data_IF_196321520087
#
_entry.id   IF_196321520087
#
_cell.length_a   1.000
_cell.length_b   1.000
_cell.length_c   1.000
_cell.angle_alpha   90.00
_cell.angle_beta   90.00
_cell.angle_gamma   90.00
#
_symmetry.space_group_name_H-M   'P 1'
#
loop_
_entity.id
_entity.type
_entity.pdbx_description
1 polymer ?
#
# COMPACT_ATOMS: atom_id res chain seq x y z
N UNK A 1 -39.76 -2.05 -21.15
CA UNK A 1 -38.66 -0.98 -21.21
C UNK A 1 -37.33 -1.34 -20.49
N UNK A 2 -36.38 -2.31 -20.94
CA UNK A 2 -35.07 -2.59 -20.36
C UNK A 2 -34.35 -1.32 -19.95
N UNK A 3 -34.41 -0.93 -19.03
CA UNK A 3 -34.02 0.34 -18.56
C UNK A 3 -32.39 -0.16 -17.66
N UNK A 4 -31.20 -0.28 -18.88
CA UNK A 4 -29.93 -0.51 -18.39
C UNK A 4 -29.72 0.73 -17.64
N UNK A 5 -29.22 0.24 -16.56
CA UNK A 5 -29.33 1.09 -15.69
C UNK A 5 -27.59 1.26 -15.83
N UNK A 6 -26.98 2.60 -16.43
CA UNK A 6 -25.35 3.09 -17.02
C UNK A 6 -25.06 2.75 -15.71
N UNK A 7 -24.33 1.76 -15.50
CA UNK A 7 -23.21 2.00 -14.11
C UNK A 7 -22.31 2.35 -13.62
N UNK A 8 -22.30 2.88 -12.53
CA UNK A 8 -21.49 4.47 -12.17
C UNK A 8 -20.15 3.76 -12.47
N UNK A 9 -19.02 4.81 -12.38
CA UNK A 9 -18.07 4.54 -12.19
C UNK A 9 -17.51 3.88 -10.63
N UNK A 10 -18.08 3.94 -9.67
CA UNK A 10 -17.91 3.01 -8.59
C UNK A 10 -18.28 1.61 -8.72
N UNK A 11 -19.16 1.55 -9.76
CA UNK A 11 -19.65 -0.32 -9.75
C UNK A 11 -18.79 -0.88 -10.81
N UNK A 12 -17.59 -0.02 -11.63
CA UNK A 12 -16.98 -0.62 -12.72
C UNK A 12 -15.11 -0.16 -12.91
N UNK A 13 -14.88 0.93 -11.99
CA UNK A 13 -13.70 1.25 -12.06
C UNK A 13 -12.94 0.51 -11.93
N UNK A 14 -13.05 -0.47 -10.98
CA UNK A 14 -11.84 -1.93 -10.83
C UNK A 14 -12.37 -2.75 -11.80
N UNK A 15 -13.60 -3.09 -12.79
CA UNK A 15 -12.97 -4.03 -13.56
C UNK A 15 -11.69 -3.39 -14.64
N UNK A 16 -11.55 -1.82 -14.45
CA UNK A 16 -10.16 -1.77 -15.53
C UNK A 16 -9.10 -2.20 -14.91
N UNK A 17 -8.77 -2.47 -14.15
CA UNK A 17 -7.86 -2.67 -13.17
C UNK A 17 -7.61 -4.09 -13.66
N UNK A 18 -8.53 -5.29 -13.28
CA UNK A 18 -8.53 -6.62 -14.43
C UNK A 18 -8.02 -6.39 -15.38
N UNK A 19 -9.23 -5.76 -16.13
CA UNK A 19 -8.38 -5.73 -17.96
C UNK A 19 -7.16 -4.99 -18.20
N UNK A 20 -6.82 -4.26 -17.14
CA UNK A 20 -5.67 -3.72 -17.16
C UNK A 20 -4.33 -4.93 -16.91
N UNK A 21 -4.96 -6.02 -16.06
CA UNK A 21 -3.99 -6.91 -15.94
C UNK A 21 -4.00 -7.07 -14.38
N UNK A 22 -3.66 -6.35 -13.54
CA UNK A 22 -3.48 -6.35 -12.06
C UNK A 22 -4.38 -7.47 -11.12
N UNK A 23 -3.36 -8.12 -10.63
CA UNK A 23 -4.03 -8.89 -9.22
C UNK A 23 -5.32 -8.24 -8.55
N UNK A 24 -6.63 -8.55 -8.41
CA UNK A 24 -7.10 -8.43 -7.47
C UNK A 24 -8.28 -8.97 -6.64
N UNK A 25 -8.45 -8.25 -5.44
CA UNK A 25 -9.34 -9.20 -4.23
C UNK A 25 -10.36 -8.09 -3.75
N UNK A 26 -11.57 -8.66 -4.10
CA UNK A 26 -12.66 -7.93 -3.62
C UNK A 26 -12.81 -8.25 -1.88
N UNK A 27 -13.14 -6.89 -0.84
CA UNK A 27 -13.05 -7.51 -0.17
C UNK A 27 -15.00 -7.54 0.48
N UNK A 28 -15.01 -8.64 0.83
CA UNK A 28 -16.32 -8.94 1.08
C UNK A 28 -17.55 -8.79 0.11
N UNK A 29 -16.78 -9.05 -1.24
CA UNK A 29 -17.54 -8.52 -2.16
C UNK A 29 -18.01 -7.13 -3.18
N UNK A 30 -17.66 -6.71 -2.17
CA UNK A 30 -17.66 -4.86 -2.33
C UNK A 30 -17.00 -4.39 -3.56
N UNK A 31 -17.61 -4.07 -4.50
CA UNK A 31 -16.67 -3.20 -5.49
C UNK A 31 -15.91 -1.49 -5.11
N UNK A 32 -16.61 -1.48 -4.23
CA UNK A 32 -16.23 -0.12 -3.46
C UNK A 32 -14.39 -0.49 -2.24
N UNK A 33 -14.61 -1.43 -2.21
CA UNK A 33 -13.64 -1.81 -0.79
C UNK A 33 -12.81 -3.77 -1.39
N UNK A 34 -11.04 -2.78 -1.91
CA UNK A 34 -10.37 -4.19 -2.69
C UNK A 34 -9.16 -3.59 -2.42
N UNK A 35 -8.56 -4.71 -2.96
CA UNK A 35 -7.02 -5.38 -2.63
C UNK A 35 -6.39 -5.43 -3.89
N UNK A 36 -5.13 -4.78 -4.47
CA UNK A 36 -4.55 -4.72 -5.65
C UNK A 36 -3.15 -5.07 -5.43
N UNK A 37 -2.79 -6.06 -6.00
CA UNK A 37 -1.37 -6.30 -6.35
C UNK A 37 -0.16 -4.80 -7.19
N UNK A 38 0.70 -4.48 -6.19
CA UNK A 38 1.44 -3.19 -7.17
C UNK A 38 3.03 -3.48 -6.82
N UNK A 39 3.47 -3.26 -8.13
CA UNK A 39 4.53 -4.10 -7.95
C UNK A 39 6.06 -2.28 -8.21
N UNK A 40 6.48 -2.87 -7.27
CA UNK A 40 7.49 -1.63 -7.13
C UNK A 40 8.37 -0.77 -8.54
N UNK A 41 8.17 0.40 -8.67
CA UNK A 41 8.86 1.01 -9.91
C UNK A 41 10.15 0.31 -9.76
N UNK A 42 10.82 0.49 -11.40
CA UNK A 42 12.19 -0.26 -11.85
C UNK A 42 13.13 0.98 -11.85
N UNK A 43 14.46 1.04 -11.86
CA UNK A 43 15.04 2.12 -11.89
C UNK A 43 15.08 2.74 -10.31
N UNK A 44 14.17 2.50 -9.33
CA UNK A 44 14.40 3.27 -7.82
C UNK A 44 14.53 2.25 -6.63
N UNK A 45 14.44 3.09 -5.40
CA UNK A 45 14.91 2.03 -4.43
C UNK A 45 13.29 1.28 -4.11
N UNK A 46 12.66 1.49 -4.51
CA UNK A 46 11.09 0.61 -4.41
C UNK A 46 11.03 -1.04 -5.38
N UNK A 47 12.03 -1.32 -6.18
CA UNK A 47 12.35 -1.81 -7.22
C UNK A 47 12.39 -3.28 -6.50
N UNK A 48 11.57 -4.23 -7.26
CA UNK A 48 11.67 -5.69 -7.01
C UNK A 48 10.76 -5.84 -5.76
N UNK A 49 10.15 -5.04 -4.86
CA UNK A 49 9.09 -4.84 -4.09
C UNK A 49 8.02 -5.27 -4.51
N UNK A 50 6.88 -5.89 -3.76
CA UNK A 50 5.23 -6.02 -4.02
C UNK A 50 4.71 -5.83 -2.66
N UNK A 51 3.79 -5.36 -2.76
CA UNK A 51 2.81 -4.54 -1.95
C UNK A 51 1.71 -5.10 -2.43
N UNK A 52 0.66 -5.15 -1.22
CA UNK A 52 -0.92 -5.36 -1.34
C UNK A 52 -1.08 -3.97 -1.10
N UNK A 53 -1.61 -3.28 -1.76
CA UNK A 53 -2.12 -2.24 -1.42
C UNK A 53 -4.01 -1.94 -1.41
N UNK A 54 -4.76 -1.64 -0.26
CA UNK A 54 -5.77 -1.65 0.05
C UNK A 54 -6.90 -0.38 -0.77
N UNK A 55 -7.89 -0.20 -1.33
CA UNK A 55 -8.26 1.08 -2.16
C UNK A 55 -10.20 1.03 -1.34
N UNK A 56 -10.44 2.11 -1.06
CA UNK A 56 -11.66 2.25 -0.68
C UNK A 56 -11.79 3.49 -1.39
N UNK A 57 -13.25 3.36 -2.13
CA UNK A 57 -14.00 3.99 -2.97
C UNK A 57 -14.82 4.84 -2.79
N UNK A 58 -14.85 6.04 -1.96
CA UNK A 58 -15.63 6.56 -0.97
C UNK A 58 -17.10 6.75 -1.88
N UNK A 59 -18.31 7.52 -1.02
CA UNK A 59 -19.66 7.63 -1.41
C UNK A 59 -20.07 8.81 -2.88
N UNK A 60 -19.41 9.71 -2.32
CA UNK A 60 -19.15 11.03 -3.63
C UNK A 60 -18.32 10.29 -4.56
N UNK A 61 -17.03 9.08 -5.13
CA UNK A 61 -16.33 8.67 -5.59
C UNK A 61 -17.47 8.92 -7.34
N UNK A 62 -16.87 9.60 -8.24
CA UNK A 62 -15.47 9.98 -8.61
C UNK A 62 -14.95 11.84 -8.14
N UNK A 63 -15.78 12.23 -7.51
CA UNK A 63 -15.62 14.04 -6.89
C UNK A 63 -14.73 13.86 -5.74
N UNK A 64 -14.76 12.59 -4.78
CA UNK A 64 -13.40 12.52 -4.17
C UNK A 64 -12.96 11.83 -4.75
N UNK A 65 -11.91 11.24 -3.95
CA UNK A 65 -10.47 10.63 -4.33
C UNK A 65 -10.55 9.17 -3.82
N UNK A 66 -10.04 8.11 -4.30
CA UNK A 66 -9.88 6.73 -3.32
C UNK A 66 -8.90 7.09 -2.12
N UNK A 67 -9.00 6.25 -1.54
CA UNK A 67 -8.72 6.26 -0.10
C UNK A 67 -7.39 4.78 -1.04
N UNK A 68 -6.44 4.96 -0.30
CA UNK A 68 -5.03 4.37 -0.75
C UNK A 68 -4.39 4.17 0.24
N UNK A 69 -4.18 2.86 0.71
CA UNK A 69 -3.12 2.68 2.05
C UNK A 69 -2.28 0.76 1.28
N UNK A 70 -0.79 1.14 2.24
CA UNK A 70 0.02 -0.46 1.68
C UNK A 70 -0.23 -1.10 3.26
N UNK A 71 -0.80 -2.18 2.86
CA UNK A 71 -0.83 -3.49 3.93
C UNK A 71 0.00 -3.76 4.51
N UNK A 72 1.40 -4.23 3.71
CA UNK A 72 2.72 -4.52 3.86
C UNK A 72 3.80 -3.05 4.16
N UNK A 73 4.41 -2.80 4.73
CA UNK A 73 5.21 -1.81 5.54
C UNK A 73 5.79 -1.12 4.04
N UNK A 74 5.53 0.02 3.83
CA UNK A 74 6.29 0.67 3.10
C UNK A 74 7.24 2.11 4.10
N UNK A 75 8.63 2.49 3.65
CA UNK A 75 9.28 3.22 3.98
C UNK A 75 8.71 4.68 3.24
N UNK A 76 8.25 5.45 3.35
CA UNK A 76 8.01 6.82 2.39
C UNK A 76 7.42 8.10 3.04
N UNK A 77 7.51 9.22 2.45
CA UNK A 77 7.51 10.51 3.71
C UNK A 77 5.95 10.86 3.60
N UNK A 78 5.29 10.45 2.52
CA UNK A 78 4.06 11.08 2.07
C UNK A 78 3.03 9.67 2.68
N UNK A 79 3.79 8.31 3.06
CA UNK A 79 3.05 7.30 3.77
C UNK A 79 2.79 7.47 5.42
N UNK A 80 2.05 6.82 5.48
CA UNK A 80 1.83 6.49 7.36
C UNK A 80 2.13 5.41 7.51
N UNK A 81 3.06 4.88 8.77
CA UNK A 81 4.14 4.05 8.24
C UNK A 81 3.38 3.13 9.68
N UNK A 82 2.63 3.45 10.37
CA UNK A 82 1.63 2.30 11.19
C UNK A 82 0.29 1.64 10.57
N UNK A 83 0.02 2.72 9.54
CA UNK A 83 -1.48 2.29 9.03
C UNK A 83 -1.45 1.83 7.43
N UNK A 84 0.30 2.61 6.94
CA UNK A 84 -0.03 2.04 5.33
C UNK A 84 -0.57 3.29 4.30
N UNK A 85 -1.14 4.04 4.96
CA UNK A 85 -2.56 5.22 4.44
C UNK A 85 -1.46 6.01 3.39
N UNK A 86 -1.69 6.08 2.42
CA UNK A 86 -1.06 7.74 1.58
C UNK A 86 -1.93 9.01 1.68
N UNK A 87 -1.21 10.09 2.04
CA UNK A 87 -1.48 11.37 1.88
C UNK A 87 -2.31 11.53 1.60
N UNK A 88 -3.66 12.06 1.71
CA UNK A 88 -4.56 12.83 1.03
C UNK A 88 -4.57 13.80 0.13
N UNK A 89 -4.07 14.63 0.77
CA UNK A 89 -3.75 15.63 -0.07
C UNK A 89 -2.92 15.61 -1.27
N UNK A 90 -1.71 15.03 -0.83
CA UNK A 90 -1.40 14.57 -2.04
C UNK A 90 -2.08 13.68 -3.31
N UNK A 91 -2.60 12.63 -3.00
CA UNK A 91 -3.93 12.31 -3.70
C UNK A 91 -4.42 13.35 -4.66
N UNK A 92 -5.10 13.92 -3.56
CA UNK A 92 -5.92 15.27 -4.23
C UNK A 92 -4.91 16.54 -5.44
N UNK A 93 -3.85 16.70 -4.86
CA UNK A 93 -3.29 17.21 -5.79
C UNK A 93 -3.07 17.10 -7.49
N UNK A 94 -3.44 15.30 -7.63
CA UNK A 94 -3.08 14.82 -8.82
C UNK A 94 -4.64 14.72 -9.34
N UNK A 95 -5.95 14.20 -8.56
CA UNK A 95 -7.05 13.08 -8.56
C UNK A 95 -7.71 14.45 -9.50
N UNK A 96 -8.62 14.43 -10.26
CA UNK A 96 -9.95 14.90 -11.02
C UNK A 96 -10.96 13.48 -11.40
N UNK A 97 -12.00 14.13 -11.10
CA UNK A 97 -13.40 13.46 -11.67
C UNK A 97 -13.07 13.12 -12.42
N UNK A 98 -12.18 13.17 -13.51
CA UNK A 98 -12.05 12.53 -15.06
C UNK A 98 -10.98 11.72 -14.86
N UNK A 99 -10.10 11.60 -14.05
CA UNK A 99 -8.99 10.91 -13.62
C UNK A 99 -9.16 9.25 -13.78
N UNK A 100 -8.46 8.29 -13.99
CA UNK A 100 -8.62 7.33 -13.97
C UNK A 100 -8.14 6.52 -12.69
N UNK A 101 -9.00 5.58 -12.47
CA UNK A 101 -8.02 4.44 -11.41
C UNK A 101 -7.24 3.68 -11.78
N UNK A 102 -6.98 3.61 -12.75
CA UNK A 102 -5.77 2.61 -13.50
C UNK A 102 -4.46 3.98 -13.53
N UNK A 103 -4.69 4.93 -13.76
CA UNK A 103 -3.43 5.68 -13.55
C UNK A 103 -2.94 6.34 -12.31
N UNK A 104 -3.54 5.79 -11.48
CA UNK A 104 -3.40 5.65 -9.93
C UNK A 104 -2.01 4.66 -9.50
N UNK A 105 -2.36 3.34 -10.14
CA UNK A 105 -1.25 2.44 -10.38
C UNK A 105 -0.41 2.68 -10.98
N UNK A 106 -0.72 2.97 -12.40
CA UNK A 106 0.31 3.00 -13.79
C UNK A 106 0.96 4.08 -13.63
N UNK A 107 0.65 5.65 -12.85
CA UNK A 107 1.29 6.90 -13.19
C UNK A 107 1.11 7.21 -11.28
N UNK A 108 0.10 7.72 -11.17
CA UNK A 108 0.04 8.53 -9.55
C UNK A 108 0.84 7.83 -8.99
N UNK A 109 1.24 6.36 -7.79
CA UNK A 109 1.94 5.65 -7.55
C UNK A 109 3.52 5.79 -8.08
N UNK A 110 3.87 4.95 -8.93
CA UNK A 110 5.00 5.61 -9.71
C UNK A 110 5.93 6.73 -9.41
N UNK A 111 5.24 7.77 -9.84
CA UNK A 111 5.52 8.97 -9.59
C UNK A 111 5.94 9.30 -7.82
N UNK A 112 5.26 9.37 -7.33
CA UNK A 112 5.40 9.42 -5.99
C UNK A 112 6.41 9.05 -5.30
N UNK A 113 6.65 7.43 -5.60
CA UNK A 113 7.90 6.70 -4.84
C UNK A 113 9.08 6.90 -5.52
N UNK A 114 9.25 7.74 -7.01
CA UNK A 114 10.17 8.05 -7.72
C UNK A 114 10.53 9.50 -6.91
N UNK A 115 9.61 10.42 -6.65
CA UNK A 115 9.81 11.80 -5.67
C UNK A 115 8.72 12.05 -4.93
N UNK A 116 9.13 11.81 -3.90
CA UNK A 116 8.49 12.11 -2.63
C UNK A 116 8.63 13.88 -2.08
N UNK A 117 7.21 14.36 -1.85
CA UNK A 117 7.11 15.60 -1.29
C UNK A 117 7.40 15.54 0.41
N UNK A 118 9.07 15.81 0.62
CA UNK A 118 9.36 15.92 1.84
C UNK A 118 8.73 17.26 2.65
N UNK A 119 7.75 18.43 2.02
CA UNK A 119 7.47 19.64 2.61
C UNK A 119 6.33 19.28 3.82
N UNK A 120 5.64 18.63 3.60
CA UNK A 120 4.30 18.49 4.61
C UNK A 120 4.25 16.58 4.50
N UNK A 121 4.90 16.03 5.28
CA UNK A 121 5.34 14.35 5.32
C UNK A 121 5.08 14.21 6.67
N UNK A 122 3.77 12.66 6.16
CA UNK A 122 3.08 11.41 6.92
C UNK A 122 4.30 10.90 7.99
N UNK A 123 5.33 10.97 7.51
CA UNK A 123 6.58 10.37 7.99
C UNK A 123 7.65 11.36 8.04
N UNK A 124 7.42 12.08 9.22
CA UNK A 124 8.72 12.65 9.42
C UNK A 124 10.44 12.22 9.44
N UNK A 125 10.47 11.58 9.90
CA UNK A 125 11.73 10.73 10.01
C UNK A 125 12.07 9.94 8.80
N UNK A 126 11.30 9.72 7.70
CA UNK A 126 11.35 9.22 6.42
C UNK A 126 11.60 10.45 5.75
N UNK A 127 11.27 11.70 5.79
CA UNK A 127 11.12 12.62 5.20
C UNK A 127 12.74 13.44 5.56
N UNK A 128 12.96 13.26 6.96
CA UNK A 128 13.91 14.27 7.43
C UNK A 128 15.16 13.39 6.68
N UNK A 129 15.18 12.14 6.74
CA UNK A 129 16.43 11.21 6.09
C UNK A 129 16.54 11.46 4.94
N UNK A 130 15.62 11.66 3.99
CA UNK A 130 15.89 11.97 2.53
C UNK A 130 16.48 13.33 2.60
N UNK A 131 16.01 14.58 3.49
CA UNK A 131 16.34 15.68 3.09
C UNK A 131 17.73 15.86 3.93
N UNK A 132 18.48 14.60 4.79
CA UNK A 132 19.77 14.90 5.01
C UNK A 132 21.09 14.26 4.08
N UNK A 133 20.62 13.22 3.46
CA UNK A 133 21.33 12.52 2.58
C UNK A 133 20.59 11.20 2.10
N UNK A 134 20.50 11.56 0.29
CA UNK A 134 18.76 10.77 -0.25
C UNK A 134 19.77 9.55 -0.30
N UNK A 135 21.09 9.19 -0.11
CA UNK A 135 21.97 7.63 -1.14
C UNK A 135 21.51 6.89 0.43
N UNK A 136 21.46 7.79 1.81
CA UNK A 136 21.12 6.73 2.84
C UNK A 136 19.66 6.62 3.00
N UNK A 137 18.64 7.23 2.68
CA UNK A 137 17.41 6.90 2.82
C UNK A 137 17.32 6.32 1.76
N UNK A 138 17.59 6.07 0.24
CA UNK A 138 17.44 4.87 -0.89
C UNK A 138 17.64 3.35 -0.11
N UNK A 139 18.87 3.50 0.47
CA UNK A 139 19.55 2.04 1.41
C UNK A 139 18.59 1.72 2.00
N UNK A 140 18.18 2.47 3.02
CA UNK A 140 17.34 1.84 4.02
C UNK A 140 16.09 1.69 3.42
N UNK A 141 15.41 2.16 2.43
CA UNK A 141 14.09 1.87 1.28
C UNK A 141 14.98 0.29 0.96
N UNK A 142 15.47 0.12 0.62
CA UNK A 142 15.91 -1.16 -0.16
C UNK A 142 16.14 -2.48 0.94
N UNK A 143 16.73 -2.08 1.98
CA UNK A 143 16.38 -2.97 3.56
C UNK A 143 14.92 -3.32 3.63
N UNK A 144 14.57 -2.29 3.86
CA UNK A 144 12.57 -2.10 4.05
C UNK A 144 11.79 -3.14 2.76
N UNK A 145 11.78 -2.94 2.26
CA UNK A 145 11.70 -3.67 1.00
C UNK A 145 11.92 -5.39 0.94
N UNK A 146 13.31 -5.66 1.33
CA UNK A 146 13.94 -6.82 1.23
C UNK A 146 13.52 -7.77 3.00
N UNK A 147 13.02 -6.88 3.76
CA UNK A 147 12.09 -7.40 5.10
C UNK A 147 10.69 -7.57 4.95
N UNK A 148 10.30 -6.58 3.95
CA UNK A 148 8.72 -6.45 4.25
C UNK A 148 7.60 -6.46 2.62
N UNK A 149 8.37 -6.60 2.22
CA UNK A 149 7.93 -6.52 0.92
C UNK A 149 8.58 -7.50 -0.61
N UNK A 150 9.43 -8.33 -0.27
CA UNK A 150 10.55 -9.32 -0.91
C UNK A 150 9.30 -10.25 -1.25
N UNK A 151 9.59 -10.53 -2.53
CA UNK A 151 8.65 -11.37 -3.29
C UNK A 151 8.90 -13.22 -3.00
N UNK A 152 10.02 -13.54 -1.80
CA UNK A 152 9.92 -14.83 -1.09
C UNK A 152 8.66 -14.36 0.51
N UNK A 153 8.36 -13.20 0.64
CA UNK A 153 7.49 -13.21 1.55
C UNK A 153 5.75 -13.57 0.88
N UNK A 154 5.37 -12.73 -0.32
CA UNK A 154 4.64 -12.71 -0.85
C UNK A 154 4.57 -13.75 -0.88
N UNK A 155 4.96 -14.59 -1.88
CA UNK A 155 5.06 -16.17 -2.51
C UNK A 155 4.60 -17.48 -1.06
N UNK A 156 5.16 -16.77 -0.13
CA UNK A 156 4.81 -17.24 1.03
C UNK A 156 3.58 -17.46 2.04
N UNK A 157 2.95 -16.06 1.68
CA UNK A 157 1.86 -15.66 2.34
C UNK A 157 0.59 -15.95 1.35
N UNK A 158 0.64 -16.37 -0.11
CA UNK A 158 0.14 -16.85 -1.14
C UNK A 158 -0.66 -18.33 -1.29
N UNK A 159 0.85 -18.87 0.01
CA UNK A 159 0.90 -20.67 -0.02
C UNK A 159 0.20 -20.65 1.08
N UNK A 160 0.20 -20.24 2.07
CA UNK A 160 -0.61 -20.06 3.74
C UNK A 160 -2.01 -19.95 3.03
N UNK A 161 -2.51 -18.71 2.91
CA UNK A 161 -4.09 -18.59 1.95
C UNK A 161 -4.59 -19.63 1.50
N UNK A 162 -3.75 -20.51 0.63
CA UNK A 162 -4.22 -21.12 -0.04
C UNK A 162 -4.36 -22.89 0.45
N UNK A 163 -3.31 -22.82 1.46
CA UNK A 163 -3.59 -24.08 2.70
C UNK A 163 -4.50 -23.70 3.04
N UNK A 164 -4.80 -22.77 3.90
CA UNK A 164 -5.92 -22.19 4.95
C UNK A 164 -7.47 -22.27 4.02
N UNK A 165 -7.55 -22.00 2.89
CA UNK A 165 -8.82 -22.04 2.37
C UNK A 165 -9.11 -23.61 1.85
N UNK A 166 -7.97 -24.47 1.67
CA UNK A 166 -8.07 -25.80 1.64
C UNK A 166 -8.94 -27.04 2.88
N UNK A 167 -8.65 -26.37 3.85
CA UNK A 167 -8.76 -26.89 5.03
C UNK A 167 -9.91 -26.06 5.99
N UNK A 168 -11.08 -25.77 5.17
CA UNK A 168 -12.40 -25.48 5.48
C UNK A 168 -11.92 -24.48 6.94
N UNK A 169 -11.11 -23.67 7.75
CA UNK A 169 -11.08 -23.19 9.02
C UNK A 169 -11.12 -21.55 7.97
N UNK A 170 -12.13 -21.35 8.43
CA UNK A 170 -12.53 -19.99 8.37
C UNK A 170 -12.46 -19.31 9.64
N UNK A 171 -11.51 -18.86 10.31
CA UNK A 171 -10.99 -18.37 11.67
C UNK A 171 -10.76 -16.40 11.40
N UNK A 172 -11.11 -15.83 11.75
CA UNK A 172 -10.80 -13.84 11.59
C UNK A 172 -9.49 -13.75 11.97
N UNK A 173 -8.84 -12.58 11.33
CA UNK A 173 -7.58 -12.17 11.54
C UNK A 173 -7.72 -11.41 12.40
N UNK A 174 -7.17 -12.22 14.14
CA UNK A 174 -6.78 -11.53 14.96
C UNK A 174 -5.50 -11.93 16.29
N UNK A 175 -4.19 -11.80 15.28
CA UNK A 175 -3.33 -11.86 16.25
C UNK A 175 -1.95 -11.34 15.48
N UNK A 176 -2.08 -10.30 15.60
CA UNK A 176 -0.03 -9.30 15.67
C UNK A 176 -0.44 -8.57 16.69
N UNK A 177 0.23 -9.39 17.74
CA UNK A 177 0.26 -8.71 19.00
C UNK A 177 2.10 -9.10 19.35
N UNK A 178 2.35 -7.71 19.24
CA UNK A 178 3.70 -7.67 20.25
C UNK A 178 4.63 -8.72 20.31
N UNK A 179 5.64 -8.97 19.56
CA UNK A 179 7.13 -8.99 20.06
C UNK A 179 8.46 -8.24 19.24
N UNK A 180 9.15 -7.37 20.03
CA UNK A 180 10.04 -7.65 20.68
C UNK A 180 10.17 -6.34 22.10
N UNK A 181 10.32 -6.41 23.40
CA UNK A 181 10.77 -5.73 24.24
C UNK A 181 11.99 -6.99 24.61
N UNK A 182 13.12 -7.02 24.49
CA UNK A 182 14.43 -7.74 25.04
C UNK A 182 15.22 -6.89 24.97
N UNK A 183 16.35 -6.03 25.09
CA UNK A 183 17.71 -5.68 25.39
C UNK A 183 17.79 -5.77 26.94
N UNK A 184 17.99 -6.65 27.58
CA UNK A 184 19.34 -6.92 28.93
C UNK A 184 20.34 -6.21 28.16
N UNK A 185 20.32 -4.93 29.53
CA UNK A 185 22.06 -5.60 30.01
C UNK A 185 21.98 -4.69 30.58
N UNK A 186 22.79 -5.03 32.09
CA UNK A 186 23.21 -5.16 32.70
C UNK A 186 23.44 -4.05 34.21
N UNK A 187 23.55 -4.77 35.42
CA UNK A 187 23.43 -4.26 36.83
C UNK A 187 24.24 -3.27 36.91
N UNK A 188 24.28 -1.82 37.22
CA UNK A 188 24.66 -1.12 38.06
C UNK A 188 24.74 -0.73 39.51
N UNK A 189 25.36 -2.16 39.94
CA UNK A 189 26.17 -1.80 41.45
C UNK A 189 27.55 -2.59 41.87
N UNK A 190 28.73 -2.06 41.30
CA UNK A 190 30.01 -2.43 41.84
C UNK A 190 30.67 -0.98 40.90
N UNK A 191 31.41 -0.47 42.04
CA UNK A 191 32.34 0.49 41.61
C UNK A 191 32.40 1.86 41.15
#
# INVERSE_FOLDING_TARGET
MNQQASLTRKQCDFTKLIMAGYDLELNNGSTQDFDVMFHGPNGTAYEGGIWKVHVTLPDDYPFASPSIGFINKLLHPNVDEASGSVCLDVINQTWTPLYSLVNVFEVFLPQLLTYPNPSDPLNSDAASLLMKDKNIYEEKVKEYVKLYASKDLWERQKKEKSAANMNGNISPVSELSYVDQEVQDIDLDNL
#
